data_IF_628679638740
#
_entry.id   IF_628679638740
#
_cell.length_a   1.000
_cell.length_b   1.000
_cell.length_c   1.000
_cell.angle_alpha   90.00
_cell.angle_beta   90.00
_cell.angle_gamma   90.00
#
_symmetry.space_group_name_H-M   'P 1'
#
loop_
_entity.id
_entity.type
_entity.pdbx_description
1 polymer ?
#
# COMPACT_ATOMS: atom_id res chain seq x y z
N UNK A 1 -25.07 3.40 -9.95
CA UNK A 1 -24.10 2.45 -10.03
C UNK A 1 -24.25 2.12 -11.13
N UNK A 2 -23.47 2.02 -12.21
CA UNK A 2 -23.54 0.81 -13.58
C UNK A 2 -23.59 0.03 -12.92
N UNK A 3 -24.40 -0.98 -13.41
CA UNK A 3 -25.21 -2.31 -13.54
C UNK A 3 -23.64 -3.30 -14.46
N UNK A 4 -22.76 -3.15 -13.89
CA UNK A 4 -21.58 -3.88 -14.45
C UNK A 4 -21.26 -5.05 -13.54
N UNK A 5 -20.73 -6.18 -13.49
CA UNK A 5 -20.23 -7.09 -13.16
C UNK A 5 -19.53 -7.13 -12.58
N UNK A 6 -18.94 -7.28 -10.72
CA UNK A 6 -17.98 -6.95 -10.26
C UNK A 6 -16.69 -7.84 -10.66
N UNK A 7 -15.58 -7.14 -11.00
CA UNK A 7 -14.51 -8.05 -11.35
C UNK A 7 -13.64 -8.42 -9.79
N UNK A 8 -13.02 -9.19 -9.66
CA UNK A 8 -12.07 -10.49 -8.51
C UNK A 8 -11.66 -9.63 -7.99
N UNK A 9 -11.00 -8.27 -8.55
CA UNK A 9 -10.19 -7.19 -8.17
C UNK A 9 -11.38 -6.22 -6.85
N UNK A 10 -12.50 -6.32 -7.32
CA UNK A 10 -13.50 -5.10 -7.00
C UNK A 10 -13.41 -5.38 -5.20
N UNK A 11 -13.15 -4.45 -4.21
CA UNK A 11 -13.62 -4.49 -3.11
C UNK A 11 -15.09 -4.93 -2.87
N UNK A 12 -14.87 -6.25 -1.74
CA UNK A 12 -16.41 -5.90 -0.94
C UNK A 12 -16.84 -4.94 -0.34
N UNK A 13 -17.96 -4.72 -0.41
CA UNK A 13 -18.57 -3.58 0.36
C UNK A 13 -18.29 -3.50 2.11
N UNK A 14 -18.03 -4.24 2.37
CA UNK A 14 -16.85 -4.44 4.17
C UNK A 14 -15.95 -3.71 3.68
N UNK A 15 -15.33 -3.72 2.21
CA UNK A 15 -13.51 -3.82 2.53
C UNK A 15 -14.01 -2.21 1.97
N UNK A 16 -15.11 -2.09 0.89
CA UNK A 16 -15.18 -0.59 0.76
C UNK A 16 -15.95 0.44 2.05
N UNK A 17 -16.46 -0.09 2.81
CA UNK A 17 -16.59 0.72 4.08
C UNK A 17 -15.22 1.10 4.78
N UNK A 18 -14.40 0.21 4.35
CA UNK A 18 -13.17 1.26 5.14
C UNK A 18 -12.35 1.99 4.43
N UNK A 19 -12.90 2.21 3.27
CA UNK A 19 -12.06 2.91 2.32
C UNK A 19 -12.77 4.27 1.81
N UNK A 20 -13.71 4.43 1.43
CA UNK A 20 -15.01 5.08 1.38
C UNK A 20 -14.97 6.42 1.95
N UNK A 21 -15.04 6.80 3.31
CA UNK A 21 -14.75 7.76 3.89
C UNK A 21 -13.41 8.80 3.18
N UNK A 22 -12.55 8.47 3.46
CA UNK A 22 -11.18 8.78 3.17
C UNK A 22 -11.40 9.65 1.57
N UNK A 23 -11.83 8.84 0.79
CA UNK A 23 -11.88 9.39 -0.58
C UNK A 23 -13.04 10.57 -0.66
N UNK A 24 -14.04 10.31 -0.01
CA UNK A 24 -15.43 10.88 0.04
C UNK A 24 -14.93 12.36 0.52
N UNK A 25 -14.45 12.31 2.05
CA UNK A 25 -14.03 13.22 2.54
C UNK A 25 -13.09 14.53 1.33
N UNK A 26 -12.29 13.64 0.85
CA UNK A 26 -11.00 14.32 0.04
C UNK A 26 -12.00 15.28 -1.47
N UNK A 27 -13.09 14.31 -2.00
CA UNK A 27 -14.17 14.89 -2.85
C UNK A 27 -14.97 16.20 -2.48
N UNK A 28 -15.21 15.79 -1.33
CA UNK A 28 -16.19 17.63 -0.18
C UNK A 28 -14.91 18.35 -0.29
N UNK A 29 -14.04 17.84 0.44
CA UNK A 29 -12.84 19.49 0.88
C UNK A 29 -12.88 20.26 -1.01
N UNK A 30 -12.65 18.96 -1.82
CA UNK A 30 -12.67 20.00 -3.12
C UNK A 30 -13.67 21.08 -3.29
N UNK A 31 -15.00 20.08 -3.22
CA UNK A 31 -16.64 21.27 -3.50
C UNK A 31 -16.38 22.29 -2.86
N UNK A 32 -16.22 22.04 -1.32
CA UNK A 32 -16.14 23.42 -1.00
C UNK A 32 -14.90 24.45 -0.98
N UNK A 33 -13.91 23.77 -1.29
CA UNK A 33 -12.86 24.83 -2.17
C UNK A 33 -12.91 25.32 -3.15
N UNK A 34 -14.70 25.06 -3.92
CA UNK A 34 -14.60 25.46 -5.06
C UNK A 34 -14.01 25.11 -6.35
N UNK A 35 -12.79 23.87 -6.21
CA UNK A 35 -12.03 23.55 -6.91
C UNK A 35 -12.26 22.38 -8.18
N UNK A 36 -13.70 21.91 -8.20
CA UNK A 36 -14.53 21.15 -9.11
C UNK A 36 -15.71 22.18 -9.63
N UNK A 37 -15.27 23.14 -10.90
CA UNK A 37 -16.45 23.65 -11.49
C UNK A 37 -17.22 22.48 -12.54
N UNK A 38 -16.90 20.97 -12.26
CA UNK A 38 -17.94 19.99 -12.82
C UNK A 38 -18.08 19.52 -12.04
N UNK A 39 -19.41 18.93 -12.07
CA UNK A 39 -20.13 17.75 -11.86
C UNK A 39 -19.06 16.58 -11.33
N UNK A 40 -18.84 15.77 -10.64
CA UNK A 40 -18.39 14.43 -10.74
C UNK A 40 -19.38 13.28 -11.63
N UNK A 41 -18.75 12.63 -12.45
CA UNK A 41 -19.75 11.90 -13.30
C UNK A 41 -19.67 10.40 -12.91
N UNK A 42 -18.98 10.22 -12.27
CA UNK A 42 -18.26 8.89 -11.52
C UNK A 42 -18.52 8.61 -10.21
N UNK A 43 -18.77 7.42 -9.91
CA UNK A 43 -18.67 7.41 -8.59
C UNK A 43 -17.19 7.11 -8.22
N UNK A 44 -16.78 7.31 -6.97
CA UNK A 44 -15.78 7.02 -6.64
C UNK A 44 -15.25 5.53 -6.23
N UNK A 45 -16.18 4.72 -6.11
CA UNK A 45 -16.15 3.33 -5.99
C UNK A 45 -15.03 2.82 -7.36
N UNK A 46 -16.15 2.84 -8.38
CA UNK A 46 -15.85 2.55 -9.86
C UNK A 46 -14.38 3.27 -10.18
N UNK A 47 -14.25 4.16 -9.74
CA UNK A 47 -12.70 4.92 -9.81
C UNK A 47 -11.64 4.12 -9.18
N UNK A 48 -12.29 3.75 -8.27
CA UNK A 48 -11.05 3.07 -7.22
C UNK A 48 -10.84 1.32 -7.30
N UNK A 49 -11.93 0.75 -7.49
CA UNK A 49 -12.36 -0.57 -8.74
C UNK A 49 -11.43 -0.83 -9.74
N UNK A 50 -11.66 0.42 -10.96
CA UNK A 50 -10.72 0.21 -12.04
C UNK A 50 -9.30 0.75 -11.27
N UNK A 51 -8.84 1.53 -10.65
CA UNK A 51 -7.77 1.26 -10.50
C UNK A 51 -6.87 0.30 -9.08
N UNK A 52 -7.92 -0.73 -8.74
CA UNK A 52 -7.31 -1.84 -8.21
C UNK A 52 -7.08 -2.77 -8.98
N UNK A 53 -8.30 -2.97 -10.26
CA UNK A 53 -8.05 -3.75 -11.46
C UNK A 53 -7.01 -3.47 -12.18
N UNK A 54 -6.28 -2.32 -12.57
CA UNK A 54 -5.01 -2.25 -12.83
C UNK A 54 -4.08 -2.70 -12.24
N UNK A 55 -3.99 -2.29 -10.84
CA UNK A 55 -3.40 -3.11 -10.18
C UNK A 55 -2.63 -4.58 -9.75
N UNK A 56 -3.67 -4.79 -9.87
CA UNK A 56 -4.37 -6.58 -9.76
C UNK A 56 -3.47 -7.18 -11.07
N UNK A 57 -3.89 -6.98 -12.12
CA UNK A 57 -3.94 -7.76 -13.64
C UNK A 57 -3.20 -6.96 -14.31
N UNK A 58 -1.96 -5.80 -13.75
CA UNK A 58 -0.87 -5.23 -14.42
C UNK A 58 -1.24 -4.82 -16.08
N UNK A 59 -2.67 -4.72 -16.82
CA UNK A 59 -2.96 -3.94 -17.98
C UNK A 59 -2.43 -2.10 -18.06
N UNK A 60 -2.02 -1.52 -19.10
CA UNK A 60 -1.43 -0.69 -19.64
C UNK A 60 -3.08 0.22 -19.75
N UNK A 61 -3.09 1.23 -18.52
CA UNK A 61 -4.45 1.93 -18.51
C UNK A 61 -5.09 2.38 -19.83
N UNK A 62 -4.41 2.13 -21.28
CA UNK A 62 -5.22 2.28 -22.37
C UNK A 62 -6.45 1.34 -22.54
N UNK A 63 -5.85 -0.45 -21.96
CA UNK A 63 -6.65 -1.06 -22.24
C UNK A 63 -7.87 -1.42 -21.31
N UNK A 64 -7.64 -0.35 -20.12
CA UNK A 64 -9.12 -0.17 -19.14
C UNK A 64 -10.12 -1.14 -19.73
N UNK A 65 -11.11 -1.93 -19.41
CA UNK A 65 -12.48 -2.61 -19.74
C UNK A 65 -12.86 -1.16 -19.97
N UNK A 66 -14.13 -1.40 -21.06
CA UNK A 66 -15.27 -0.54 -21.45
C UNK A 66 -16.43 -0.22 -20.15
N UNK A 67 -16.59 -0.68 -19.59
CA UNK A 67 -17.65 -0.95 -18.36
C UNK A 67 -16.89 0.01 -17.06
N UNK A 68 -15.57 0.25 -17.16
CA UNK A 68 -15.16 0.94 -16.33
C UNK A 68 -15.13 2.13 -16.80
N UNK A 69 -14.83 3.58 -15.89
CA UNK A 69 -14.66 4.98 -16.12
C UNK A 69 -13.81 5.18 -17.48
N UNK A 70 -13.69 6.22 -18.01
CA UNK A 70 -12.84 6.30 -19.02
C UNK A 70 -11.10 6.71 -18.02
N UNK A 71 -10.27 6.12 -19.06
CA UNK A 71 -9.16 5.46 -18.61
C UNK A 71 -8.37 6.99 -18.36
N UNK A 72 -8.44 7.77 -18.71
CA UNK A 72 -8.41 9.10 -18.64
C UNK A 72 -8.92 9.91 -17.22
N UNK A 73 -10.33 9.63 -17.20
CA UNK A 73 -10.93 10.01 -16.27
C UNK A 73 -10.28 9.02 -15.29
N UNK A 74 -10.30 7.93 -14.67
CA UNK A 74 -9.33 7.00 -13.91
C UNK A 74 -7.43 7.77 -13.60
N UNK A 75 -7.52 7.47 -14.60
CA UNK A 75 -5.69 7.87 -14.24
C UNK A 75 -5.87 9.46 -13.56
N UNK A 76 -6.85 10.34 -13.90
CA UNK A 76 -6.68 11.87 -13.35
C UNK A 76 -6.84 12.04 -11.82
N UNK A 77 -7.94 10.66 -11.45
CA UNK A 77 -8.08 10.49 -10.23
C UNK A 77 -6.71 9.88 -10.01
N UNK A 78 -6.33 8.71 -10.12
CA UNK A 78 -5.44 7.97 -9.42
C UNK A 78 -3.80 9.37 -9.36
N UNK A 79 -3.70 9.85 -10.28
CA UNK A 79 -2.66 11.31 -10.42
C UNK A 79 -3.00 12.47 -8.97
N UNK A 80 -4.40 12.42 -9.17
CA UNK A 80 -4.25 13.54 -8.03
C UNK A 80 -4.62 12.66 -6.41
N UNK A 81 -4.65 11.84 -6.24
CA UNK A 81 -4.76 10.84 -5.24
C UNK A 81 -3.25 10.38 -4.67
N UNK A 82 -2.09 10.42 -5.05
CA UNK A 82 -0.86 9.96 -5.53
C UNK A 82 -0.02 11.58 -4.91
N UNK A 83 -0.38 12.37 -5.93
CA UNK A 83 -0.04 13.83 -5.76
C UNK A 83 -0.69 14.66 -3.92
N UNK A 84 -1.85 14.38 -3.87
CA UNK A 84 -1.96 14.69 -2.86
C UNK A 84 -2.06 13.81 -1.27
N UNK A 85 -0.97 12.58 -1.38
CA UNK A 85 -1.01 12.05 -0.71
C UNK A 85 -2.18 10.90 0.04
N UNK A 86 -3.32 11.06 -0.99
CA UNK A 86 -4.22 9.99 -0.02
C UNK A 86 -4.03 8.20 -0.16
N UNK A 87 -3.22 8.16 -0.85
CA UNK A 87 -3.15 6.60 -0.55
C UNK A 87 -2.08 6.25 0.42
N UNK A 88 -1.13 6.90 0.98
CA UNK A 88 -0.13 7.00 2.11
C UNK A 88 -0.82 7.26 3.32
N UNK A 89 -1.90 8.13 3.18
CA UNK A 89 -2.77 8.67 4.58
C UNK A 89 -3.46 6.99 4.70
N UNK A 90 -4.24 7.01 3.63
CA UNK A 90 -5.48 5.58 4.00
C UNK A 90 -4.40 4.36 4.36
N UNK A 91 -3.61 4.05 4.02
CA UNK A 91 -2.65 3.03 4.26
C UNK A 91 -2.32 3.03 5.64
N UNK A 92 -1.83 4.21 6.22
CA UNK A 92 -1.58 4.10 7.87
C UNK A 92 -2.35 4.59 8.47
N UNK A 93 -3.83 4.61 8.34
CA UNK A 93 -4.64 4.51 8.81
C UNK A 93 -5.48 3.00 9.01
N UNK A 94 -5.09 1.89 7.59
CA UNK A 94 -5.57 0.62 8.01
C UNK A 94 -4.69 0.09 8.78
N UNK A 95 -3.37 0.57 8.51
CA UNK A 95 -2.57 -0.60 9.17
C UNK A 95 -2.54 -0.21 11.22
N UNK A 96 -3.03 1.43 11.44
CA UNK A 96 -3.91 1.45 12.63
C UNK A 96 -4.65 0.63 13.26
N UNK A 97 -5.83 0.55 12.44
CA UNK A 97 -6.73 -0.80 12.40
C UNK A 97 -6.28 -1.68 12.63
N UNK A 98 -5.32 -2.63 12.00
CA UNK A 98 -5.36 -3.81 11.68
C UNK A 98 -3.92 -4.20 13.08
N UNK A 99 -3.17 -3.28 13.62
CA UNK A 99 -2.51 -3.33 14.89
C UNK A 99 -3.74 -3.28 15.97
N UNK A 100 -4.35 -2.56 15.67
CA UNK A 100 -5.20 -2.33 17.21
C UNK A 100 -6.12 -3.83 17.31
N UNK A 101 -6.28 -4.59 16.28
CA UNK A 101 -7.42 -5.52 16.27
C UNK A 101 -6.59 -6.72 16.87
N UNK A 102 -4.94 -6.41 16.32
CA UNK A 102 -4.11 -7.39 16.88
C UNK A 102 -3.73 -7.00 18.58
N UNK A 103 -4.38 -6.00 19.13
CA UNK A 103 -4.01 -5.94 20.40
C UNK A 103 -2.23 -5.06 20.84
N UNK A 104 -2.20 -4.67 19.17
CA UNK A 104 -1.18 -3.41 19.44
C UNK A 104 -1.16 -2.06 19.51
N UNK A 105 -0.06 -1.61 20.07
CA UNK A 105 -0.19 0.49 19.89
C UNK A 105 -0.71 0.32 18.34
N UNK A 106 -1.40 1.81 17.55
CA UNK A 106 -1.70 1.70 16.83
C UNK A 106 -0.36 1.93 15.91
N UNK A 107 0.50 2.76 16.46
CA UNK A 107 1.81 3.78 15.40
C UNK A 107 2.25 2.86 15.81
N UNK A 108 3.00 2.30 14.87
CA UNK A 108 4.37 1.23 14.89
C UNK A 108 5.54 2.02 15.31
N UNK A 109 6.01 1.07 16.44
CA UNK A 109 7.41 1.43 17.15
C UNK A 109 8.83 0.61 16.67
N UNK A 110 8.65 -0.34 15.41
CA UNK A 110 9.77 -1.44 14.69
C UNK A 110 9.55 -1.27 13.06
N UNK A 111 10.52 -0.62 12.65
CA UNK A 111 10.79 -1.16 11.04
C UNK A 111 11.87 -1.97 11.12
N UNK A 112 11.56 -2.82 9.30
CA UNK A 112 12.67 -3.33 8.83
C UNK A 112 12.78 -2.99 7.34
N UNK A 113 14.30 -2.00 7.25
CA UNK A 113 14.76 -1.16 6.37
C UNK A 113 15.80 -2.14 5.40
N UNK A 114 14.99 -1.83 4.47
CA UNK A 114 16.32 -2.51 2.86
C UNK A 114 16.23 -1.20 2.19
N UNK A 115 16.58 0.21 2.11
CA UNK A 115 17.54 1.28 1.72
C UNK A 115 18.30 1.80 2.28
N UNK A 116 19.78 2.32 1.53
CA UNK A 116 20.35 3.08 2.37
C UNK A 116 20.20 3.97 2.66
N UNK A 117 19.18 4.83 2.37
CA UNK A 117 18.53 6.39 3.09
C UNK A 117 16.94 6.24 3.56
N UNK A 118 16.26 6.52 4.78
CA UNK A 118 15.16 6.13 5.01
C UNK A 118 14.54 7.72 6.04
N UNK A 119 13.64 8.34 5.61
CA UNK A 119 13.60 9.24 6.33
C UNK A 119 12.96 8.84 7.29
N UNK A 120 13.92 9.07 8.98
CA UNK A 120 13.36 8.74 10.08
C UNK A 120 12.04 9.73 10.70
N UNK A 121 12.11 11.42 10.04
CA UNK A 121 11.76 12.23 10.91
C UNK A 121 10.14 12.22 10.28
N UNK A 122 9.47 10.97 9.85
CA UNK A 122 8.29 10.79 9.63
C UNK A 122 7.64 9.92 10.49
N UNK A 123 8.37 9.16 11.38
CA UNK A 123 7.87 8.42 12.80
C UNK A 123 8.58 8.17 13.77
N UNK A 124 8.02 9.49 14.63
CA UNK A 124 8.40 9.99 15.87
C UNK A 124 8.77 8.77 17.17
N UNK A 125 7.45 7.97 17.01
CA UNK A 125 6.92 6.44 17.96
C UNK A 125 8.57 5.54 17.41
N UNK A 126 9.61 5.61 16.16
CA UNK A 126 9.89 4.36 15.88
C UNK A 126 11.57 4.26 17.03
N UNK A 127 11.23 3.22 17.54
CA UNK A 127 12.63 2.89 18.61
C UNK A 127 13.64 2.04 18.51
N UNK A 128 12.93 0.74 17.20
CA UNK A 128 13.56 -0.20 17.00
C UNK A 128 13.70 -0.43 15.08
N UNK A 129 14.91 -0.87 14.77
CA UNK A 129 14.52 -1.12 13.35
C UNK A 129 15.88 -2.06 12.81
N UNK A 130 15.18 -3.68 11.96
CA UNK A 130 16.08 -4.43 11.60
C UNK A 130 17.05 -4.21 10.51
N UNK A 131 18.15 -4.20 10.00
CA UNK A 131 18.82 -4.01 8.77
C UNK A 131 19.49 -5.47 8.09
N UNK A 132 20.06 -4.91 6.57
CA UNK A 132 20.68 -6.57 6.79
C UNK A 132 21.97 -6.46 6.62
N UNK A 133 22.37 -7.32 6.37
CA UNK A 133 24.45 -7.05 6.74
C UNK A 133 25.05 -6.76 5.68
N UNK A 134 24.91 -6.20 4.97
CA UNK A 134 25.28 -5.03 3.46
C UNK A 134 25.04 -3.50 4.70
N UNK A 135 24.46 -3.31 5.67
CA UNK A 135 24.46 -2.07 6.77
C UNK A 135 25.98 -2.31 7.23
N UNK A 136 26.74 -1.26 7.15
CA UNK A 136 27.72 -0.50 8.32
C UNK A 136 27.32 0.00 9.70
N UNK A 137 28.39 0.57 9.91
CA UNK A 137 28.57 1.15 11.70
C UNK A 137 27.80 2.40 11.74
N UNK A 138 27.75 2.73 10.51
CA UNK A 138 27.71 4.13 10.29
C UNK A 138 25.71 4.34 10.34
N UNK A 139 24.95 3.08 10.05
CA UNK A 139 23.42 3.02 9.83
C UNK A 139 23.34 3.19 11.52
N UNK A 140 24.35 2.10 12.06
CA UNK A 140 23.87 2.06 13.33
C UNK A 140 23.78 3.74 14.56
N UNK A 141 25.02 4.25 14.34
CA UNK A 141 25.17 5.34 15.09
C UNK A 141 23.89 6.56 14.39
N UNK A 142 23.82 6.16 13.65
CA UNK A 142 22.64 7.27 12.92
C UNK A 142 21.43 6.99 13.50
N UNK A 143 21.04 5.95 13.25
CA UNK A 143 20.24 5.56 14.16
C UNK A 143 20.30 5.84 15.71
N UNK A 144 21.42 5.44 16.60
CA UNK A 144 21.37 5.64 17.92
C UNK A 144 21.23 7.22 18.23
N UNK A 145 22.28 8.41 17.35
CA UNK A 145 21.85 9.48 17.30
C UNK A 145 20.20 10.25 16.97
N UNK A 146 19.25 9.39 16.52
CA UNK A 146 18.08 9.26 16.52
C UNK A 146 16.83 8.93 17.46
N UNK A 147 17.60 8.18 18.29
CA UNK A 147 16.67 7.05 19.29
C UNK A 147 16.39 5.93 19.37
N UNK A 148 17.32 5.71 17.38
CA UNK A 148 16.62 4.23 17.27
C UNK A 148 17.57 3.42 17.32
N UNK A 149 17.49 2.11 18.35
CA UNK A 149 18.32 1.10 18.31
C UNK A 149 18.12 -0.19 16.88
N UNK A 150 19.11 -0.07 16.23
CA UNK A 150 19.79 -0.91 14.63
C UNK A 150 20.19 -2.28 15.41
N UNK A 151 19.68 -2.94 14.91
CA UNK A 151 19.94 -4.24 14.27
C UNK A 151 20.53 -4.53 13.37
N UNK A 152 21.56 -5.07 13.30
CA UNK A 152 22.10 -5.22 11.90
C UNK A 152 21.39 -6.99 12.15
N UNK A 153 20.69 -7.86 11.23
CA UNK A 153 20.71 -8.91 10.79
C UNK A 153 21.53 -9.73 10.00
N UNK A 154 22.46 -11.15 11.45
CA UNK A 154 23.66 -11.62 10.10
C UNK A 154 23.24 -13.20 10.72
N UNK A 155 23.18 -13.70 9.15
CA UNK A 155 23.22 -15.26 9.06
C UNK A 155 24.60 -15.40 10.51
N UNK A 156 23.81 -16.62 11.13
CA UNK A 156 25.09 -17.51 12.34
C UNK A 156 25.87 -17.80 11.33
N UNK A 157 27.33 -17.58 11.48
CA UNK A 157 28.48 -18.33 10.60
C UNK A 157 28.82 -19.62 10.79
N UNK A 158 28.51 -20.25 11.64
CA UNK A 158 28.58 -21.75 12.40
C UNK A 158 27.41 -22.83 11.39
N UNK A 159 26.60 -21.96 11.36
CA UNK A 159 25.58 -22.67 10.60
C UNK A 159 25.71 -22.91 8.84
N UNK A 160 26.23 -23.98 8.13
CA UNK A 160 26.47 -24.68 7.14
C UNK A 160 24.64 -24.60 6.63
N UNK A 161 24.92 -24.57 5.39
CA UNK A 161 23.01 -24.70 4.92
C UNK A 161 22.34 -23.08 4.97
N UNK A 162 20.81 -23.67 4.94
CA UNK A 162 19.85 -22.81 5.64
C UNK A 162 19.90 -21.91 6.84
N UNK A 163 19.89 -21.34 7.39
CA UNK A 163 19.54 -20.49 8.67
C UNK A 163 18.48 -19.78 8.75
N UNK A 164 17.43 -19.53 9.81
CA UNK A 164 16.54 -19.00 9.83
C UNK A 164 17.42 -17.60 10.53
N UNK A 165 16.71 -16.66 9.77
CA UNK A 165 17.14 -15.11 9.85
C UNK A 165 16.28 -14.49 10.56
N UNK A 166 16.44 -13.81 11.58
CA UNK A 166 15.38 -13.11 12.56
C UNK A 166 14.65 -11.92 11.30
N UNK A 167 13.61 -12.00 11.55
CA UNK A 167 12.76 -11.32 10.80
C UNK A 167 12.40 -11.39 9.44
N UNK A 168 13.04 -11.64 8.69
CA UNK A 168 13.50 -12.01 7.31
C UNK A 168 12.31 -12.64 6.58
N UNK A 169 11.45 -13.62 7.37
CA UNK A 169 9.89 -14.33 6.87
C UNK A 169 8.78 -13.05 6.95
N UNK A 170 8.99 -12.03 7.50
CA UNK A 170 8.34 -10.70 7.49
C UNK A 170 7.94 -10.05 6.25
N UNK A 171 9.24 -9.84 5.76
CA UNK A 171 9.69 -9.12 4.81
C UNK A 171 9.45 -10.33 3.50
N UNK A 172 9.89 -11.73 3.43
CA UNK A 172 9.13 -11.86 2.35
C UNK A 172 7.83 -12.49 1.97
N UNK A 173 7.27 -12.32 3.41
CA UNK A 173 5.65 -12.40 3.04
C UNK A 173 5.41 -10.98 2.75
N UNK A 174 5.85 -10.14 3.01
CA UNK A 174 5.09 -8.66 2.42
C UNK A 174 5.49 -8.87 0.94
N UNK A 175 6.78 -9.41 0.52
CA UNK A 175 7.10 -9.19 -0.80
C UNK A 175 5.99 -10.15 -1.62
N UNK A 176 6.07 -11.24 -1.05
CA UNK A 176 4.76 -12.71 -1.20
C UNK A 176 3.21 -11.72 -1.79
N UNK A 177 3.17 -10.99 -0.72
CA UNK A 177 1.54 -10.00 -0.94
C UNK A 177 1.87 -9.21 -1.96
N UNK A 178 2.74 -8.30 -2.16
CA UNK A 178 2.46 -7.61 -3.39
C UNK A 178 3.11 -8.52 -4.83
N UNK A 179 3.50 -9.50 -4.87
CA UNK A 179 3.44 -10.55 -6.01
C UNK A 179 2.28 -11.12 -6.39
N UNK A 180 1.36 -10.60 -5.69
CA UNK A 180 -0.04 -10.74 -6.46
C UNK A 180 -0.91 -9.72 -6.93
N UNK A 181 0.24 -8.56 -6.70
CA UNK A 181 -0.31 -7.74 -8.10
C UNK A 181 0.54 -7.68 -9.20
N UNK A 182 0.06 -7.80 -10.32
CA UNK A 182 1.06 -7.95 -11.45
C UNK A 182 1.52 -6.75 -11.72
N UNK A 183 0.88 -5.13 -11.62
CA UNK A 183 1.52 -4.25 -11.81
C UNK A 183 2.61 -4.19 -11.14
N UNK A 184 3.17 -5.08 -10.06
CA UNK A 184 4.19 -4.44 -9.70
C UNK A 184 5.37 -5.21 -9.90
N UNK A 185 5.24 -6.15 -10.71
CA UNK A 185 6.22 -6.94 -11.23
C UNK A 185 7.22 -6.41 -12.24
N UNK A 186 6.71 -5.34 -12.69
CA UNK A 186 7.81 -4.33 -13.72
C UNK A 186 7.52 -2.99 -13.32
N UNK A 187 8.20 -1.91 -13.24
CA UNK A 187 7.65 -0.70 -13.13
C UNK A 187 7.08 0.27 -14.77
N UNK A 188 5.69 0.08 -14.97
CA UNK A 188 5.12 0.71 -15.52
C UNK A 188 4.72 2.53 -15.31
N UNK A 189 5.45 3.01 -14.72
CA UNK A 189 5.27 4.14 -14.06
C UNK A 189 6.44 5.19 -14.62
N UNK A 190 5.75 6.36 -15.26
CA UNK A 190 6.96 7.26 -15.55
C UNK A 190 7.25 8.35 -14.27
N UNK A 191 6.70 7.96 -13.32
CA UNK A 191 6.86 8.60 -11.76
C UNK A 191 7.37 8.14 -10.63
N UNK A 192 7.76 8.41 -9.91
CA UNK A 192 8.26 7.69 -8.91
C UNK A 192 7.70 7.59 -7.85
N UNK A 193 6.44 8.83 -7.72
CA UNK A 193 5.35 8.92 -6.79
C UNK A 193 4.29 7.82 -6.90
N UNK A 194 4.09 7.75 -8.28
CA UNK A 194 3.10 6.82 -8.71
C UNK A 194 3.23 5.43 -8.83
N UNK A 195 4.82 5.22 -9.18
CA UNK A 195 4.89 3.86 -8.61
C UNK A 195 5.07 3.75 -7.42
N UNK A 196 5.41 4.42 -6.53
CA UNK A 196 5.01 4.36 -4.93
C UNK A 196 3.50 4.32 -4.53
N UNK A 197 2.50 4.61 -5.46
CA UNK A 197 1.26 4.70 -4.93
C UNK A 197 0.83 3.24 -4.97
N UNK A 198 1.39 2.64 -6.53
CA UNK A 198 1.28 1.73 -6.76
C UNK A 198 1.38 0.31 -5.66
N UNK A 199 2.49 0.33 -4.93
CA UNK A 199 2.95 -0.51 -3.92
C UNK A 199 1.83 -0.39 -2.85
N UNK A 200 1.56 0.96 -2.55
CA UNK A 200 0.45 1.40 -1.24
C UNK A 200 -0.60 1.13 -1.49
N UNK A 201 -1.17 0.93 -2.79
CA UNK A 201 -2.44 0.77 -3.12
C UNK A 201 -2.43 -1.42 -2.84
N UNK A 202 -1.57 -1.70 -3.25
CA UNK A 202 -1.60 -3.54 -3.06
C UNK A 202 -1.47 -3.66 -1.72
N UNK A 203 -0.91 -2.67 -0.81
CA UNK A 203 -1.14 -2.85 0.88
C UNK A 203 -2.34 -2.40 1.34
N UNK A 204 -3.20 -1.46 0.85
CA UNK A 204 -4.46 -1.06 1.30
C UNK A 204 -5.31 -2.03 0.91
N UNK A 205 -5.27 -2.67 -0.05
CA UNK A 205 -5.80 -3.92 -0.85
C UNK A 205 -5.63 -5.05 0.55
N UNK A 206 -4.33 -5.55 0.53
CA UNK A 206 -4.11 -6.53 2.00
C UNK A 206 -4.14 -6.22 2.83
N UNK A 207 -4.37 -4.70 3.28
CA UNK A 207 -4.93 -4.66 5.08
C UNK A 207 -6.41 -4.67 5.07
N UNK A 208 -7.11 -4.04 4.15
CA UNK A 208 -8.86 -4.09 4.05
C UNK A 208 -8.69 -5.57 4.12
N UNK A 209 -8.38 -6.55 3.46
CA UNK A 209 -8.74 -8.01 3.13
C UNK A 209 -8.70 -8.03 4.64
N UNK A 210 -7.27 -8.19 5.49
CA UNK A 210 -6.93 -8.38 6.83
C UNK A 210 -8.24 -8.33 7.81
N UNK A 211 -8.48 -7.08 7.99
CA UNK A 211 -9.90 -6.63 8.43
C UNK A 211 -11.19 -7.08 8.53
N UNK A 212 -11.26 -7.71 7.35
CA UNK A 212 -12.61 -8.03 6.86
C UNK A 212 -12.98 -9.57 6.71
N UNK A 213 -11.63 -10.15 7.05
CA UNK A 213 -11.16 -11.90 7.07
C UNK A 213 -11.39 -12.46 5.63
N UNK A 214 -11.05 -11.28 4.87
CA UNK A 214 -10.88 -12.07 3.49
C UNK A 214 -10.03 -12.22 2.83
N UNK A 215 -9.76 -13.30 1.77
CA UNK A 215 -8.78 -13.63 0.86
C UNK A 215 -8.74 -12.70 -0.32
N UNK A 216 -7.18 -13.08 -1.19
CA UNK A 216 -7.19 -13.12 -2.70
C UNK A 216 -8.09 -13.76 -3.52
N UNK A 217 -9.02 -13.53 -4.45
CA UNK A 217 -9.61 -14.51 -4.92
C UNK A 217 -8.71 -15.55 -5.98
N UNK A 218 -9.07 -16.53 -5.65
CA UNK A 218 -8.11 -17.82 -6.77
C UNK A 218 -8.95 -18.55 -7.83
N UNK A 219 -8.26 -18.71 -9.23
CA UNK A 219 -9.20 -19.48 -9.86
C UNK A 219 -9.94 -20.57 -9.36
N UNK A 220 -10.02 -20.79 -8.19
CA UNK A 220 -10.58 -22.17 -7.79
C UNK A 220 -12.20 -21.48 -6.83
N UNK A 221 -11.98 -20.35 -6.80
CA UNK A 221 -12.92 -19.59 -6.03
C UNK A 221 -14.09 -19.16 -7.37
N UNK A 222 -15.51 -19.89 -6.97
CA UNK A 222 -16.33 -20.24 -7.71
C UNK A 222 -17.44 -19.18 -7.42
#
# INVERSE_FOLDING_TARGET
>A
MTERRPYPSDPSDARWALIAPRLTAWRQARTDAGVSGHTPTHDLRDIFDAILYVNRTGIAWRYLPHDFPPCRTVYGYFAAWSKEGIFPELNYQLTGLVRDHQGRTITPTASIMDSQSVKTSTYPTLAKTWVDAGFKNRVVEHGAALGVDVDVVTKDPHVKGFSVVKRRWVVERTLGWLMHHRRLVRDYETRPDNSASMITIAMIDNLAKRLTTETTPTWRDD
#
